data_IF_309001350923
#
_entry.id   IF_309001350923
#
_cell.length_a   1.000
_cell.length_b   1.000
_cell.length_c   1.000
_cell.angle_alpha   90.00
_cell.angle_beta   90.00
_cell.angle_gamma   90.00
#
_symmetry.space_group_name_H-M   'P 1'
#
loop_
_entity.id
_entity.type
_entity.pdbx_description
1 polymer ?
#
# COMPACT_ATOMS: atom_id res chain seq x y z
N UNK A 1 20.55 14.69 -27.41
CA UNK A 1 19.50 14.04 -26.77
C UNK A 1 18.54 14.80 -26.44
N UNK A 2 16.95 14.87 -27.10
CA UNK A 2 15.96 15.23 -26.71
C UNK A 2 15.73 15.79 -25.38
N UNK A 3 15.09 17.16 -25.14
CA UNK A 3 14.93 17.80 -23.92
C UNK A 3 14.07 17.88 -24.33
N UNK A 4 12.60 17.43 -24.87
CA UNK A 4 11.16 17.53 -24.57
C UNK A 4 10.93 16.93 -23.48
N UNK A 5 10.48 18.01 -22.60
CA UNK A 5 9.77 18.28 -21.36
C UNK A 5 8.45 17.22 -21.71
N UNK A 6 8.11 16.40 -20.69
CA UNK A 6 6.42 15.71 -20.56
C UNK A 6 5.76 16.45 -20.56
N UNK A 7 4.45 16.01 -21.21
CA UNK A 7 3.36 17.08 -21.61
C UNK A 7 2.56 16.40 -20.37
N UNK A 8 2.02 16.60 -19.68
CA UNK A 8 1.27 16.05 -18.22
C UNK A 8 -0.59 15.58 -18.96
N UNK A 9 -1.23 14.62 -18.19
CA UNK A 9 -1.80 14.44 -18.65
C UNK A 9 -3.57 15.03 -19.28
N UNK A 10 -4.15 14.27 -19.98
CA UNK A 10 -5.14 14.95 -20.86
C UNK A 10 -6.23 16.00 -19.68
N UNK A 11 -6.93 16.84 -20.61
CA UNK A 11 -7.99 17.29 -20.01
C UNK A 11 -9.17 17.11 -19.69
N UNK A 12 -9.40 15.54 -19.97
CA UNK A 12 -10.26 14.76 -19.48
C UNK A 12 -10.22 14.18 -18.07
N UNK A 13 -9.03 14.19 -17.71
CA UNK A 13 -8.54 13.61 -16.42
C UNK A 13 -9.08 14.95 -15.73
N UNK A 14 -8.50 15.94 -16.08
CA UNK A 14 -8.65 17.30 -15.30
C UNK A 14 -9.76 17.64 -14.90
N UNK A 15 -11.05 17.66 -15.84
CA UNK A 15 -11.75 17.47 -15.83
C UNK A 15 -12.99 16.58 -14.81
N UNK A 16 -12.63 15.41 -14.76
CA UNK A 16 -12.88 14.02 -13.63
C UNK A 16 -12.59 14.79 -12.32
N UNK A 17 -11.28 15.01 -12.13
CA UNK A 17 -10.70 15.58 -10.88
C UNK A 17 -11.95 16.93 -10.78
N UNK A 18 -11.55 18.00 -11.05
CA UNK A 18 -12.59 19.24 -10.41
C UNK A 18 -13.92 18.61 -10.28
N UNK A 19 -14.59 17.85 -11.14
CA UNK A 19 -15.79 17.42 -10.75
C UNK A 19 -16.07 16.60 -9.58
N UNK A 20 -15.35 15.49 -9.26
CA UNK A 20 -15.60 14.86 -7.78
C UNK A 20 -15.02 15.93 -6.46
N UNK A 21 -14.06 16.77 -6.91
CA UNK A 21 -13.54 17.90 -6.12
C UNK A 21 -14.17 19.20 -5.31
N UNK A 22 -15.05 19.61 -6.64
CA UNK A 22 -16.38 20.20 -6.44
C UNK A 22 -17.59 19.53 -5.96
N UNK A 23 -18.15 18.26 -6.01
CA UNK A 23 -19.12 17.83 -5.28
C UNK A 23 -18.75 17.24 -3.97
N UNK A 24 -17.54 17.16 -3.69
CA UNK A 24 -17.08 17.02 -2.25
C UNK A 24 -17.16 18.11 -1.16
N UNK A 25 -16.89 18.95 -1.73
CA UNK A 25 -16.95 20.10 -0.72
C UNK A 25 -19.00 20.29 -0.80
N UNK A 26 -19.43 20.05 -0.77
CA UNK A 26 -21.15 19.47 -0.53
C UNK A 26 -20.94 18.93 1.04
N UNK A 27 -21.95 19.96 1.76
CA UNK A 27 -22.34 19.21 3.32
C UNK A 27 -23.10 17.96 3.16
N UNK A 28 -23.95 17.89 2.11
CA UNK A 28 -24.50 16.14 1.77
C UNK A 28 -23.61 15.46 1.32
N UNK A 29 -24.48 14.10 1.53
CA UNK A 29 -24.00 12.94 0.24
C UNK A 29 -24.14 12.69 -1.04
N UNK A 30 -23.11 12.75 -1.48
CA UNK A 30 -23.23 12.92 -2.86
C UNK A 30 -23.32 11.70 -3.43
N UNK A 31 -23.83 11.06 -4.71
CA UNK A 31 -23.69 9.83 -5.34
C UNK A 31 -22.87 9.99 -6.16
N UNK A 32 -22.24 8.66 -6.13
CA UNK A 32 -21.44 8.34 -7.08
C UNK A 32 -21.30 8.42 -8.67
N UNK A 33 -23.42 7.92 -8.55
CA UNK A 33 -23.39 7.88 -9.93
C UNK A 33 -23.40 8.77 -11.06
N UNK A 34 -23.08 10.49 -10.28
CA UNK A 34 -22.62 11.79 -10.66
C UNK A 34 -21.22 11.64 -11.43
N UNK A 35 -20.13 10.68 -11.10
CA UNK A 35 -19.11 11.10 -11.22
C UNK A 35 -18.84 9.93 -12.48
N UNK A 36 -19.84 8.98 -13.16
CA UNK A 36 -19.91 7.68 -13.91
C UNK A 36 -19.52 8.30 -15.16
N UNK A 37 -19.78 8.83 -15.79
CA UNK A 37 -20.20 9.48 -17.24
C UNK A 37 -18.48 10.30 -17.14
N UNK A 38 -18.18 11.52 -16.53
CA UNK A 38 -17.06 11.71 -16.56
C UNK A 38 -15.86 10.91 -16.24
N UNK A 39 -15.76 9.96 -15.56
CA UNK A 39 -15.28 8.71 -15.49
C UNK A 39 -15.45 7.88 -16.79
N UNK A 40 -15.50 7.60 -17.50
CA UNK A 40 -15.82 6.81 -18.49
C UNK A 40 -15.17 7.98 -19.82
N UNK A 41 -15.28 9.41 -19.30
CA UNK A 41 -14.79 9.79 -20.70
C UNK A 41 -13.29 10.17 -20.31
N UNK A 42 -13.01 9.74 -19.34
CA UNK A 42 -11.52 10.19 -18.98
C UNK A 42 -10.81 9.20 -19.70
N UNK A 43 -11.48 7.65 -19.71
CA UNK A 43 -10.55 6.50 -20.75
C UNK A 43 -9.24 5.96 -20.00
N UNK A 44 -9.86 5.61 -18.81
CA UNK A 44 -9.01 5.50 -17.54
C UNK A 44 -7.72 3.70 -18.31
N UNK A 45 -6.46 4.02 -18.45
CA UNK A 45 -5.96 2.83 -18.94
C UNK A 45 -6.09 1.70 -17.72
N UNK A 46 -6.66 1.92 -16.74
CA UNK A 46 -6.84 0.47 -15.56
C UNK A 46 -8.77 0.63 -16.04
N UNK A 47 -9.70 0.83 -17.26
CA UNK A 47 -11.10 0.55 -17.01
C UNK A 47 -11.64 0.69 -18.46
N UNK A 48 -10.54 0.33 -19.03
CA UNK A 48 -10.62 0.48 -20.51
C UNK A 48 -12.34 0.48 -21.44
N UNK A 49 -12.94 -0.84 -20.54
CA UNK A 49 -14.19 -0.79 -20.71
C UNK A 49 -15.39 -0.41 -19.89
N UNK A 50 -14.85 0.82 -19.85
CA UNK A 50 -16.10 1.66 -18.72
C UNK A 50 -17.70 2.08 -19.11
N UNK A 51 -17.34 2.33 -20.73
CA UNK A 51 -18.22 2.81 -21.42
C UNK A 51 -19.35 1.51 -22.09
N UNK A 52 -19.08 0.09 -22.07
CA UNK A 52 -19.25 -1.04 -22.77
C UNK A 52 -20.21 -1.46 -21.77
N UNK A 53 -21.12 -2.60 -22.60
CA UNK A 53 -21.94 -3.00 -21.61
C UNK A 53 -21.33 -4.46 -21.12
N UNK A 54 -20.21 -4.79 -21.77
CA UNK A 54 -19.41 -6.18 -21.37
C UNK A 54 -18.64 -5.50 -20.16
N UNK A 55 -18.53 -6.61 -19.02
CA UNK A 55 -17.73 -6.09 -17.87
C UNK A 55 -16.57 -6.50 -17.86
N UNK A 56 -15.69 -5.02 -17.53
CA UNK A 56 -14.63 -4.71 -17.05
C UNK A 56 -13.71 -5.57 -16.09
N UNK A 57 -13.55 -6.84 -15.98
CA UNK A 57 -13.30 -7.89 -14.83
C UNK A 57 -12.06 -7.39 -14.37
N UNK A 58 -10.88 -6.89 -14.95
CA UNK A 58 -9.39 -6.39 -14.77
C UNK A 58 -10.16 -5.09 -13.67
N UNK A 59 -10.54 -4.06 -13.96
CA UNK A 59 -11.03 -3.18 -13.29
C UNK A 59 -12.05 -3.58 -12.23
N UNK A 60 -13.25 -4.09 -11.83
CA UNK A 60 -13.20 -4.65 -11.45
C UNK A 60 -12.72 -5.45 -9.49
N UNK A 61 -11.60 -6.25 -10.34
CA UNK A 61 -11.12 -6.85 -9.59
C UNK A 61 -9.91 -6.54 -8.92
N UNK A 62 -9.38 -5.02 -9.68
CA UNK A 62 -8.55 -4.02 -9.26
C UNK A 62 -8.59 -3.36 -8.20
N UNK A 63 -10.46 -2.80 -8.09
CA UNK A 63 -11.28 -2.21 -7.28
C UNK A 63 -11.39 -2.83 -6.30
N UNK A 64 -11.92 -4.12 -6.06
CA UNK A 64 -12.20 -5.19 -5.24
C UNK A 64 -11.32 -5.47 -3.93
N UNK A 65 -9.88 -5.38 -4.36
CA UNK A 65 -8.96 -5.81 -3.95
C UNK A 65 -8.33 -4.83 -3.26
N UNK A 66 -9.01 -3.39 -3.40
CA UNK A 66 -8.35 -2.28 -2.83
C UNK A 66 -9.80 -1.93 -1.81
N UNK A 67 -10.58 -2.36 -2.08
CA UNK A 67 -11.97 -2.05 -0.60
C UNK A 67 -12.00 -3.18 0.05
N UNK A 68 -12.45 -2.95 1.15
CA UNK A 68 -12.48 -4.19 2.06
C UNK A 68 -13.60 -5.07 1.50
N UNK A 69 -14.23 -6.52 2.10
CA UNK A 69 -14.86 -7.54 1.79
C UNK A 69 -16.24 -6.66 2.00
N UNK A 70 -16.60 -6.27 2.78
CA UNK A 70 -17.82 -5.50 3.12
C UNK A 70 -18.14 -4.59 2.27
N UNK A 71 -17.20 -4.32 1.56
CA UNK A 71 -18.09 -3.53 0.17
C UNK A 71 -19.30 -3.60 -0.09
N UNK A 72 -19.33 -4.95 -0.42
CA UNK A 72 -20.62 -5.36 -0.48
C UNK A 72 -21.74 -5.39 -0.25
N UNK A 73 -21.87 -4.91 0.61
CA UNK A 73 -22.87 -4.27 1.78
C UNK A 73 -22.82 -3.03 2.19
N UNK A 74 -21.76 -2.29 1.50
CA UNK A 74 -21.63 -0.68 2.15
C UNK A 74 -22.57 0.47 1.37
N UNK A 75 -23.10 1.06 1.74
CA UNK A 75 -23.93 1.96 0.98
C UNK A 75 -23.28 3.95 0.80
N UNK A 76 -22.64 3.37 2.04
CA UNK A 76 -22.32 5.38 2.19
C UNK A 76 -20.84 5.01 2.82
N UNK A 77 -20.24 5.75 1.78
CA UNK A 77 -18.90 6.18 2.42
C UNK A 77 -18.25 7.17 3.25
N UNK A 78 -17.78 7.72 4.33
CA UNK A 78 -17.63 8.71 4.92
C UNK A 78 -16.16 8.92 4.86
N UNK A 79 -15.52 9.92 4.67
CA UNK A 79 -14.36 10.64 4.46
C UNK A 79 -13.98 11.15 5.38
N UNK A 80 -12.85 11.23 6.57
CA UNK A 80 -12.07 12.20 7.24
C UNK A 80 -10.59 11.54 7.89
N UNK A 81 -10.28 12.97 8.81
CA UNK A 81 -8.66 12.45 8.70
C UNK A 81 -8.38 12.32 10.64
N UNK A 82 -9.48 12.30 11.12
CA UNK A 82 -9.09 12.23 12.38
C UNK A 82 -10.53 11.65 13.30
N UNK A 83 -10.28 10.81 14.48
CA UNK A 83 -11.79 10.66 15.27
C UNK A 83 -12.20 12.00 15.48
N UNK A 84 -11.87 12.82 15.66
CA UNK A 84 -12.90 13.91 16.37
C UNK A 84 -13.73 14.73 15.20
N UNK A 85 -13.20 14.70 13.59
CA UNK A 85 -13.83 14.40 12.50
C UNK A 85 -14.69 13.90 12.67
N UNK A 86 -14.66 12.62 13.04
CA UNK A 86 -16.14 11.57 12.89
C UNK A 86 -16.78 12.04 13.83
N UNK A 87 -16.33 12.69 15.16
CA UNK A 87 -17.67 13.03 16.02
C UNK A 87 -18.14 14.03 15.85
N UNK A 88 -17.47 15.46 15.26
CA UNK A 88 -18.38 16.08 15.02
C UNK A 88 -19.40 16.00 13.67
N UNK A 89 -19.38 15.16 13.35
CA UNK A 89 -20.80 15.12 11.70
C UNK A 89 -21.61 13.86 12.25
N UNK A 90 -21.95 13.79 13.53
CA UNK A 90 -22.70 12.40 14.23
C UNK A 90 -22.25 11.01 14.10
N UNK A 91 -21.28 11.20 13.85
CA UNK A 91 -20.56 9.32 14.09
C UNK A 91 -19.81 9.43 15.35
N UNK A 92 -20.44 9.50 16.60
CA UNK A 92 -20.03 10.02 18.07
C UNK A 92 -19.52 8.54 18.42
N UNK A 93 -20.15 7.58 18.05
CA UNK A 93 -19.32 5.94 18.28
C UNK A 93 -18.55 5.32 17.16
N UNK A 94 -17.65 6.00 16.33
CA UNK A 94 -16.63 5.59 16.03
C UNK A 94 -15.36 4.87 16.17
N UNK A 95 -15.32 5.14 17.46
CA UNK A 95 -14.47 4.01 18.12
C UNK A 95 -14.84 2.69 18.26
N UNK A 96 -16.19 2.13 18.48
CA UNK A 96 -16.53 1.17 18.28
C UNK A 96 -16.82 -0.09 17.27
N UNK A 97 -16.71 1.09 15.62
CA UNK A 97 -16.89 0.47 14.38
C UNK A 97 -15.23 -0.47 14.20
N UNK A 98 -15.40 -1.50 14.10
CA UNK A 98 -15.13 -2.75 13.65
C UNK A 98 -14.26 -2.17 12.38
N UNK A 99 -12.56 -2.60 12.59
CA UNK A 99 -11.42 -2.56 11.83
C UNK A 99 -11.71 -3.03 10.45
N UNK A 100 -11.71 -3.24 9.63
CA UNK A 100 -11.54 -3.67 8.38
C UNK A 100 -10.67 -2.58 7.47
N UNK A 101 -9.82 -4.37 6.89
CA UNK A 101 -8.70 -3.75 5.77
C UNK A 101 -8.99 -4.30 4.36
N UNK A 102 -8.37 -4.04 3.30
CA UNK A 102 -8.41 -4.25 2.05
C UNK A 102 -7.18 -4.44 1.78
N UNK A 103 -7.10 -6.25 0.63
CA UNK A 103 -5.91 -6.93 0.03
C UNK A 103 -4.75 -5.83 -0.52
N UNK A 104 -5.17 -5.09 -1.19
CA UNK A 104 -4.15 -4.64 -2.10
C UNK A 104 -3.70 -2.97 -1.85
N UNK A 105 -4.37 -2.38 -0.61
CA UNK A 105 -3.81 -0.82 -0.62
C UNK A 105 -4.35 -0.81 1.06
N UNK A 106 -3.37 -0.57 1.49
CA UNK A 106 -3.08 -0.03 3.17
C UNK A 106 -4.21 1.20 3.32
N UNK A 107 -5.23 1.37 4.10
CA UNK A 107 -5.89 2.92 4.67
C UNK A 107 -6.69 2.32 5.71
N UNK A 108 -6.65 3.08 6.66
CA UNK A 108 -7.39 2.74 7.75
C UNK A 108 -9.02 2.57 7.58
N UNK A 109 -9.43 1.77 7.72
CA UNK A 109 -10.93 1.63 7.21
C UNK A 109 -11.76 1.04 8.85
N UNK A 110 -12.86 1.91 8.99
CA UNK A 110 -13.39 1.35 10.20
C UNK A 110 -15.08 1.23 9.52
N UNK A 111 -15.94 -0.10 9.76
CA UNK A 111 -17.09 -0.61 9.44
C UNK A 111 -18.31 -0.68 10.46
N UNK A 112 -19.62 0.03 10.13
CA UNK A 112 -20.35 0.11 11.25
C UNK A 112 -21.19 -0.92 11.58
N UNK A 113 -20.61 -2.30 10.66
CA UNK A 113 -21.52 -3.15 10.86
C UNK A 113 -22.97 -3.42 9.88
N UNK A 114 -22.82 -2.35 9.31
CA UNK A 114 -24.30 -2.28 8.60
C UNK A 114 -23.99 -1.99 7.15
N UNK A 115 -23.95 -0.89 7.04
CA UNK A 115 -23.95 -0.43 5.27
C UNK A 115 -23.00 1.06 5.30
N UNK A 116 -21.87 1.35 6.60
CA UNK A 116 -21.28 2.40 6.34
C UNK A 116 -19.83 2.38 6.63
N UNK A 117 -18.96 3.18 6.00
CA UNK A 117 -17.73 2.65 5.62
C UNK A 117 -17.47 4.32 6.20
N UNK A 118 -16.15 4.08 6.98
CA UNK A 118 -15.50 5.50 7.32
C UNK A 118 -14.16 4.99 6.62
N UNK A 119 -13.94 5.64 6.10
CA UNK A 119 -12.18 5.61 5.10
C UNK A 119 -11.17 7.24 5.54
N UNK A 120 -10.65 6.70 6.74
CA UNK A 120 -9.18 7.97 6.86
C UNK A 120 -8.39 7.97 5.60
N UNK A 121 -8.40 8.86 5.34
CA UNK A 121 -7.13 9.64 4.38
C UNK A 121 -6.18 10.97 5.11
N UNK A 122 -5.10 10.38 4.66
CA UNK A 122 -3.89 11.29 4.94
C UNK A 122 -3.35 12.37 4.30
N UNK A 123 -4.22 12.20 3.01
CA UNK A 123 -3.63 13.35 2.15
C UNK A 123 -5.04 13.55 0.82
N UNK A 124 -4.63 14.38 -0.36
CA UNK A 124 -5.71 14.96 -1.34
C UNK A 124 -5.25 13.59 -2.04
N UNK A 125 -4.11 12.64 -2.85
CA UNK A 125 -4.10 11.80 -3.40
C UNK A 125 -4.97 10.58 -3.10
N UNK A 126 -5.75 10.63 -1.71
CA UNK A 126 -6.06 8.83 -1.41
C UNK A 126 -7.37 9.40 -1.72
N UNK A 127 -8.02 10.63 -1.90
CA UNK A 127 -9.38 11.07 -2.38
C UNK A 127 -9.08 10.66 -3.98
N UNK A 128 -7.90 11.03 -4.63
CA UNK A 128 -7.62 10.74 -6.23
C UNK A 128 -7.75 9.49 -6.65
N UNK A 129 -7.57 8.75 -4.96
CA UNK A 129 -7.21 7.24 -5.43
C UNK A 129 -8.63 6.29 -5.16
N UNK A 130 -8.98 7.14 -3.92
CA UNK A 130 -10.51 6.11 -3.59
C UNK A 130 -11.80 6.74 -4.59
N UNK A 131 -11.89 8.19 -4.61
CA UNK A 131 -13.26 8.04 -5.96
C UNK A 131 -13.30 7.40 -7.18
N UNK A 132 -11.94 7.11 -8.25
CA UNK A 132 -11.95 6.13 -9.60
C UNK A 132 -12.14 4.80 -8.90
N UNK A 133 -11.61 4.38 -7.79
CA UNK A 133 -11.86 3.10 -7.32
C UNK A 133 -13.83 2.84 -6.99
N UNK A 134 -14.34 4.01 -6.54
CA UNK A 134 -15.59 3.53 -5.85
C UNK A 134 -16.07 3.85 -7.33
N UNK A 135 -16.01 4.56 -7.81
CA UNK A 135 -16.58 4.51 -9.62
C UNK A 135 -16.34 3.79 -10.05
N UNK A 136 -15.49 3.02 -10.23
CA UNK A 136 -15.05 1.81 -10.97
C UNK A 136 -16.25 0.24 -10.90
N UNK A 137 -15.81 0.11 -9.07
CA UNK A 137 -16.54 -0.77 -8.88
C UNK A 137 -18.00 -0.31 -8.99
N UNK A 138 -18.64 0.58 -8.28
CA UNK A 138 -20.06 0.52 -9.16
C UNK A 138 -20.40 0.41 -10.43
N UNK A 139 -19.75 1.13 -11.30
CA UNK A 139 -19.58 1.00 -12.89
C UNK A 139 -20.00 -0.64 -13.03
N UNK A 140 -18.78 -1.50 -12.48
CA UNK A 140 -18.98 -2.59 -12.74
C UNK A 140 -20.13 -4.08 -12.59
N UNK A 141 -20.40 -3.80 -11.23
CA UNK A 141 -21.09 -4.08 -10.22
C UNK A 141 -22.86 -3.94 -10.94
N UNK A 142 -22.84 -2.59 -11.16
CA UNK A 142 -23.82 -2.22 -11.93
C UNK A 142 -24.18 -3.21 -13.62
N UNK A 143 -22.99 -3.24 -14.26
CA UNK A 143 -23.20 -4.44 -15.35
C UNK A 143 -23.60 -5.35 -14.88
N UNK A 144 -23.04 -6.11 -13.98
CA UNK A 144 -23.34 -7.14 -13.63
C UNK A 144 -24.20 -7.63 -13.40
N UNK A 145 -25.09 -6.44 -12.10
CA UNK A 145 -26.55 -6.66 -12.43
C UNK A 145 -27.70 -6.65 -13.02
N UNK A 146 -27.53 -5.67 -13.76
CA UNK A 146 -27.91 -6.08 -15.48
C UNK A 146 -28.12 -7.49 -16.02
N UNK A 147 -26.91 -7.85 -16.21
CA UNK A 147 -26.65 -9.30 -17.07
C UNK A 147 -27.35 -10.25 -16.03
N UNK A 148 -27.43 -10.16 -15.05
CA UNK A 148 -27.74 -11.26 -13.67
C UNK A 148 -29.06 -10.83 -13.44
N UNK A 149 -30.04 -9.62 -13.86
CA UNK A 149 -31.23 -9.60 -13.45
C UNK A 149 -32.20 -10.06 -14.59
N UNK A 150 -32.76 -11.24 -13.84
CA UNK A 150 -34.12 -12.16 -14.40
C UNK A 150 -33.59 -13.43 -15.68
N UNK A 151 -32.37 -13.48 -15.41
CA UNK A 151 -31.28 -14.49 -16.18
C UNK A 151 -31.47 -15.65 -15.63
N UNK A 152 -31.12 -17.20 -16.44
CA UNK A 152 -31.14 -18.19 -16.11
C UNK A 152 -29.79 -18.53 -15.68
N UNK A 153 -28.53 -17.72 -15.62
CA UNK A 153 -27.21 -17.20 -14.56
C UNK A 153 -27.82 -17.30 -13.38
N UNK A 154 -28.81 -16.03 -13.41
CA UNK A 154 -29.36 -16.01 -11.41
C UNK A 154 -29.68 -17.61 -10.72
N UNK A 155 -31.04 -17.79 -11.84
CA UNK A 155 -31.21 -19.12 -11.38
C UNK A 155 -30.31 -20.27 -11.01
N UNK A 156 -29.25 -20.16 -12.02
CA UNK A 156 -27.91 -21.08 -11.86
C UNK A 156 -27.57 -20.69 -10.52
N UNK A 157 -27.00 -19.65 -9.66
CA UNK A 157 -26.58 -19.12 -8.94
C UNK A 157 -27.46 -19.51 -7.32
N UNK A 158 -28.72 -19.27 -7.67
CA UNK A 158 -29.31 -19.91 -6.92
C UNK A 158 -29.45 -21.13 -6.46
N UNK A 159 -29.24 -21.99 -7.49
CA UNK A 159 -29.28 -23.28 -7.16
C UNK A 159 -27.90 -24.15 -6.55
N UNK A 160 -26.71 -22.84 -6.79
CA UNK A 160 -25.53 -23.64 -5.95
C UNK A 160 -25.36 -22.87 -5.05
N UNK A 161 -26.58 -22.23 -4.12
CA UNK A 161 -26.03 -20.86 -3.01
C UNK A 161 -25.60 -21.50 -1.65
N UNK A 162 -26.14 -23.25 -1.57
CA UNK A 162 -25.64 -23.64 -0.25
C UNK A 162 -24.48 -24.59 -0.51
N UNK A 163 -24.02 -24.57 -2.24
CA UNK A 163 -22.90 -25.78 -2.06
C UNK A 163 -21.38 -25.59 -1.29
N UNK A 164 -20.99 -26.13 -1.27
CA UNK A 164 -19.72 -25.89 -0.35
C UNK A 164 -18.12 -26.09 -1.19
N UNK A 165 -18.83 -27.13 -2.58
CA UNK A 165 -17.80 -27.27 -3.45
C UNK A 165 -17.83 -26.37 -4.55
N UNK A 166 -16.29 -26.06 -5.09
CA UNK A 166 -16.64 -25.41 -6.36
C UNK A 166 -17.26 -25.46 -7.81
N UNK A 167 -17.66 -24.65 -8.00
CA UNK A 167 -18.05 -24.16 -9.27
C UNK A 167 -16.90 -25.34 -10.70
N UNK A 168 -17.80 -25.90 -10.80
CA UNK A 168 -16.72 -27.32 -11.92
C UNK A 168 -16.51 -25.90 -13.44
N UNK A 169 -15.65 -26.11 -13.91
CA UNK A 169 -15.20 -25.85 -15.24
C UNK A 169 -16.11 -25.06 -16.35
N UNK A 170 -17.15 -26.58 -16.52
CA UNK A 170 -18.45 -26.22 -17.29
C UNK A 170 -19.45 -25.16 -16.45
N UNK A 171 -19.53 -25.00 -15.25
CA UNK A 171 -20.43 -24.45 -14.60
C UNK A 171 -19.79 -23.14 -15.04
N UNK A 172 -18.79 -22.49 -15.03
CA UNK A 172 -17.84 -21.00 -14.58
C UNK A 172 -17.79 -20.97 -16.47
N UNK A 173 -17.82 -21.91 -17.39
CA UNK A 173 -17.87 -21.12 -18.93
C UNK A 173 -19.60 -21.09 -19.27
N UNK A 174 -20.33 -21.73 -18.33
CA UNK A 174 -21.96 -21.29 -18.49
C UNK A 174 -22.15 -19.85 -18.24
N UNK A 175 -21.66 -19.65 -16.91
CA UNK A 175 -21.68 -18.32 -16.32
C UNK A 175 -20.76 -17.17 -16.88
N UNK A 176 -19.74 -17.56 -17.62
CA UNK A 176 -19.15 -16.66 -18.54
C UNK A 176 -19.61 -16.25 -19.89
N UNK A 177 -19.85 -17.38 -20.21
CA UNK A 177 -21.19 -17.08 -21.73
C UNK A 177 -22.47 -15.96 -21.47
N UNK A 178 -22.88 -16.17 -20.33
CA UNK A 178 -23.91 -15.85 -19.73
C UNK A 178 -23.69 -13.54 -19.51
N UNK A 179 -22.57 -13.93 -18.74
CA UNK A 179 -22.12 -12.54 -18.21
C UNK A 179 -21.51 -11.81 -19.26
N UNK A 180 -21.04 -12.24 -20.54
CA UNK A 180 -20.63 -11.59 -21.84
C UNK A 180 -19.17 -11.37 -21.43
N UNK A 181 -18.29 -12.46 -20.54
CA UNK A 181 -16.92 -12.14 -20.46
C UNK A 181 -16.17 -13.61 -20.66
N UNK A 182 -14.84 -13.61 -20.80
CA UNK A 182 -14.29 -14.70 -21.08
C UNK A 182 -14.32 -15.50 -19.88
N UNK A 183 -13.78 -16.90 -20.03
CA UNK A 183 -13.59 -17.91 -18.69
C UNK A 183 -12.65 -17.31 -18.26
N UNK A 184 -11.68 -16.86 -18.66
CA UNK A 184 -10.42 -16.55 -17.84
C UNK A 184 -10.56 -15.35 -16.46
N UNK A 185 -11.70 -14.69 -17.38
CA UNK A 185 -11.95 -13.45 -15.81
C UNK A 185 -13.00 -14.09 -14.94
N UNK A 186 -13.77 -14.99 -15.96
CA UNK A 186 -14.72 -15.49 -14.95
C UNK A 186 -13.85 -16.71 -13.54
N UNK A 187 -12.79 -17.53 -13.81
CA UNK A 187 -12.08 -17.84 -12.62
C UNK A 187 -11.38 -16.87 -12.17
N UNK A 188 -10.61 -15.77 -12.59
CA UNK A 188 -10.05 -14.89 -11.87
C UNK A 188 -11.17 -14.20 -10.73
N UNK A 189 -12.20 -14.47 -11.11
CA UNK A 189 -13.20 -13.45 -9.95
C UNK A 189 -13.22 -14.53 -8.93
N UNK A 190 -13.66 -15.98 -9.10
CA UNK A 190 -13.72 -17.03 -8.50
C UNK A 190 -12.43 -17.10 -7.18
N UNK A 191 -11.35 -16.89 -8.01
CA UNK A 191 -10.02 -16.86 -7.75
C UNK A 191 -9.78 -16.17 -6.21
N UNK A 192 -10.36 -14.65 -6.63
CA UNK A 192 -10.31 -13.75 -5.67
C UNK A 192 -11.52 -13.29 -4.41
N UNK A 193 -12.66 -13.46 -5.30
CA UNK A 193 -13.90 -14.41 -4.01
C UNK A 193 -13.69 -15.22 -3.43
N UNK A 194 -13.21 -16.50 -3.59
CA UNK A 194 -13.13 -17.57 -3.14
C UNK A 194 -14.27 -18.21 -2.77
N UNK A 195 -14.39 -18.69 -1.38
CA UNK A 195 -16.18 -19.24 -1.37
C UNK A 195 -16.71 -18.24 -0.98
N UNK A 196 -16.98 -17.24 -1.34
CA UNK A 196 -17.87 -15.99 -0.99
C UNK A 196 -18.15 -15.44 -2.83
N UNK A 197 -17.85 -16.39 -3.98
CA UNK A 197 -18.16 -15.96 -5.03
C UNK A 197 -19.54 -16.11 -5.20
N UNK A 198 -20.37 -17.36 -4.88
CA UNK A 198 -21.56 -17.16 -5.07
C UNK A 198 -22.07 -16.43 -4.71
N UNK A 199 -22.06 -16.33 -3.64
CA UNK A 199 -22.73 -15.14 -2.29
C UNK A 199 -22.48 -13.86 -3.05
N UNK A 200 -21.55 -13.06 -3.67
CA UNK A 200 -21.27 -12.22 -4.14
C UNK A 200 -22.20 -11.79 -5.40
N UNK A 201 -22.25 -12.75 -5.82
CA UNK A 201 -23.01 -12.85 -7.30
C UNK A 201 -24.29 -12.86 -7.08
N UNK A 202 -24.79 -13.17 -6.02
CA UNK A 202 -26.23 -13.13 -5.69
C UNK A 202 -26.80 -11.79 -5.36
N UNK A 203 -25.83 -11.25 -4.61
CA UNK A 203 -25.91 -9.89 -4.13
C UNK A 203 -25.97 -8.97 -5.06
N UNK A 204 -25.21 -9.41 -5.92
CA UNK A 204 -24.80 -8.36 -7.35
C UNK A 204 -26.22 -8.61 -8.40
N UNK A 205 -26.62 -9.64 -8.15
CA UNK A 205 -28.22 -9.70 -9.02
C UNK A 205 -29.12 -9.16 -7.96
N UNK A 206 -29.08 -8.91 -6.89
CA UNK A 206 -30.25 -8.72 -6.37
C UNK A 206 -30.21 -7.00 -6.26
N UNK A 207 -29.63 -6.49 -6.11
CA UNK A 207 -29.60 -4.99 -6.07
C UNK A 207 -28.39 -3.63 -7.27
N UNK A 208 -28.73 -3.07 -7.77
CA UNK A 208 -27.48 -2.39 -7.88
C UNK A 208 -26.90 -1.58 -6.92
N UNK A 209 -25.41 -1.16 -7.38
CA UNK A 209 -24.42 -0.26 -6.45
C UNK A 209 -24.86 1.17 -6.17
N UNK A 210 -25.22 1.65 -5.56
CA UNK A 210 -25.24 3.16 -5.38
C UNK A 210 -24.69 4.20 -4.31
N UNK A 211 -23.17 3.95 -4.37
CA UNK A 211 -22.69 5.07 -3.31
C UNK A 211 -22.70 5.90 -3.04
N UNK A 212 -23.26 6.24 -1.94
CA UNK A 212 -23.03 7.59 -1.26
C UNK A 212 -22.00 7.94 -0.73
N UNK A 213 -21.36 9.17 -0.92
CA UNK A 213 -19.68 9.41 -0.27
C UNK A 213 -20.01 11.00 0.25
N UNK A 214 -19.27 11.28 1.63
CA UNK A 214 -19.24 12.48 2.34
C UNK A 214 -17.99 12.61 2.75
N UNK A 215 -17.54 13.80 2.60
CA UNK A 215 -16.03 14.34 2.90
C UNK A 215 -16.11 15.27 4.33
N UNK A 216 -15.79 14.89 5.02
CA UNK A 216 -16.25 15.47 6.78
C UNK A 216 -15.46 16.71 6.72
N UNK A 217 -14.09 16.56 6.28
CA UNK A 217 -13.37 17.44 6.32
C UNK A 217 -12.09 17.03 5.41
N UNK A 218 -10.97 18.17 4.95
CA UNK A 218 -10.73 18.16 3.72
C UNK A 218 -9.33 19.42 3.84
N UNK A 219 -9.21 20.15 4.66
CA UNK A 219 -8.63 21.04 4.26
C UNK A 219 -7.20 20.82 4.40
N UNK A 220 -6.34 21.47 3.96
CA UNK A 220 -5.00 21.48 4.19
C UNK A 220 -4.35 21.55 5.50
N UNK A 221 -5.18 22.35 6.41
CA UNK A 221 -4.86 22.29 7.62
C UNK A 221 -5.52 21.41 8.54
N UNK A 222 -6.14 20.61 7.89
CA UNK A 222 -6.89 19.26 8.57
C UNK A 222 -5.59 18.10 8.92
N UNK A 223 -4.60 18.29 7.32
CA UNK A 223 -3.51 17.41 7.43
C UNK A 223 -2.57 17.51 8.14
N UNK A 224 -2.25 19.10 8.19
CA UNK A 224 -0.98 19.37 8.62
C UNK A 224 -1.14 19.31 9.98
N UNK A 225 -2.20 19.14 10.93
CA UNK A 225 -2.87 19.38 12.05
C UNK A 225 -2.47 17.37 12.66
N UNK A 226 -3.23 16.73 11.67
CA UNK A 226 -2.53 15.30 11.47
C UNK A 226 -1.46 14.75 11.75
N UNK A 227 -0.71 15.20 10.40
CA UNK A 227 0.79 15.05 10.46
C UNK A 227 1.78 15.65 11.65
N UNK A 228 1.05 16.53 12.46
CA UNK A 228 1.95 17.31 13.17
C UNK A 228 1.62 16.35 14.56
N UNK A 229 0.54 16.32 14.72
CA UNK A 229 -0.26 15.09 16.11
C UNK A 229 0.80 14.10 15.78
N UNK A 230 0.85 12.99 14.23
CA UNK A 230 1.91 11.94 13.98
C UNK A 230 3.04 12.04 14.48
N UNK A 231 4.00 13.59 14.58
CA UNK A 231 4.94 13.53 14.64
C UNK A 231 5.37 13.66 15.96
N UNK A 232 4.57 14.13 17.18
CA UNK A 232 4.23 14.84 18.32
C UNK A 232 4.33 12.78 19.19
N UNK A 233 3.22 12.53 18.79
CA UNK A 233 2.69 11.01 19.39
C UNK A 233 4.52 10.08 18.67
N UNK A 234 5.00 9.71 17.81
CA UNK A 234 6.56 9.33 17.31
C UNK A 234 7.45 9.99 18.15
N UNK A 235 7.60 11.51 18.50
CA UNK A 235 8.74 11.99 19.64
C UNK A 235 8.40 10.88 21.10
N UNK A 236 7.13 11.27 21.37
CA UNK A 236 6.78 11.01 22.82
C UNK A 236 6.99 9.51 23.06
N UNK A 237 6.95 8.65 22.22
CA UNK A 237 6.67 7.26 22.23
C UNK A 237 8.27 6.47 22.24
N UNK A 238 9.14 7.47 21.81
CA UNK A 238 10.40 7.02 21.17
C UNK A 238 11.09 7.66 22.98
N UNK A 239 10.84 8.69 23.41
CA UNK A 239 11.52 9.72 24.50
C UNK A 239 10.44 8.38 26.02
N UNK A 240 9.44 8.11 25.62
CA UNK A 240 9.00 7.34 26.75
C UNK A 240 9.61 5.73 26.82
N UNK A 241 9.95 5.51 25.78
CA UNK A 241 10.92 4.20 25.53
C UNK A 241 12.02 4.47 26.14
N UNK A 242 12.96 5.21 26.54
CA UNK A 242 13.90 6.14 26.86
C UNK A 242 15.45 6.12 25.86
N UNK A 243 14.22 6.35 24.90
CA UNK A 243 14.99 6.21 23.68
C UNK A 243 15.72 8.30 22.95
N UNK A 244 16.29 8.31 22.42
CA UNK A 244 16.86 9.98 22.04
C UNK A 244 16.32 10.80 21.78
N UNK A 245 15.99 12.23 21.89
CA UNK A 245 15.24 12.99 21.28
C UNK A 245 15.26 13.16 19.55
N UNK A 246 14.50 12.36 18.74
CA UNK A 246 14.75 12.57 17.26
C UNK A 246 15.32 14.62 17.32
N UNK A 247 14.54 15.10 17.59
CA UNK A 247 15.19 16.35 17.36
C UNK A 247 16.28 16.78 17.42
N UNK A 248 17.16 16.51 18.40
CA UNK A 248 18.19 16.92 18.89
C UNK A 248 19.66 16.45 18.25
N UNK A 249 19.41 15.23 17.30
CA UNK A 249 20.48 15.18 16.54
C UNK A 249 20.61 14.91 15.39
N UNK A 250 21.71 14.68 14.61
CA UNK A 250 21.93 14.69 13.10
C UNK A 250 20.73 12.97 12.51
N UNK A 251 19.84 13.82 11.79
CA UNK A 251 18.95 12.42 11.16
C UNK A 251 19.64 12.21 9.21
N UNK A 252 19.42 10.88 9.12
CA UNK A 252 18.71 10.14 8.17
C UNK A 252 17.60 9.61 7.97
N UNK A 253 16.86 10.31 6.99
CA UNK A 253 15.50 10.14 6.44
C UNK A 253 15.38 8.84 5.95
N UNK A 254 14.82 7.88 6.02
CA UNK A 254 14.54 6.83 4.72
C UNK A 254 12.73 6.35 4.86
N UNK A 255 12.55 6.47 3.68
CA UNK A 255 10.84 6.22 3.57
C UNK A 255 11.67 4.39 2.59
N UNK A 256 11.19 3.29 3.36
CA UNK A 256 11.17 1.84 2.95
C UNK A 256 10.51 1.11 3.57
N UNK A 257 10.17 -0.04 3.30
CA UNK A 257 9.28 -1.34 3.99
C UNK A 257 9.93 -1.02 5.27
N UNK A 258 9.24 -1.41 6.41
CA UNK A 258 9.53 -1.39 7.82
C UNK A 258 10.30 -2.60 8.27
N UNK A 259 10.34 -3.79 7.64
CA UNK A 259 11.16 -4.65 7.72
C UNK A 259 12.64 -4.41 6.95
N UNK A 260 12.80 -4.01 6.16
CA UNK A 260 13.92 -3.96 5.36
C UNK A 260 15.08 -3.32 5.87
N UNK A 261 15.37 -2.43 6.62
CA UNK A 261 16.40 -1.94 7.75
C UNK A 261 16.84 -2.54 8.73
N UNK A 262 15.86 -2.54 9.49
CA UNK A 262 15.93 -3.92 10.83
C UNK A 262 16.56 -5.54 10.16
N UNK A 263 16.12 -5.88 9.32
CA UNK A 263 16.43 -6.95 9.23
C UNK A 263 18.18 -7.40 9.27
N UNK A 264 18.98 -6.53 8.46
CA UNK A 264 19.90 -6.03 8.41
C UNK A 264 20.91 -5.35 9.86
N UNK A 265 19.97 -4.63 10.81
CA UNK A 265 20.65 -4.08 11.43
C UNK A 265 20.80 -5.25 12.43
N UNK A 266 19.36 -5.87 13.12
CA UNK A 266 19.29 -7.15 13.86
C UNK A 266 20.08 -8.20 13.38
N UNK A 267 20.12 -8.44 12.54
CA UNK A 267 20.81 -10.10 11.75
C UNK A 267 19.86 -10.96 12.23
N UNK A 268 18.17 -10.77 12.93
CA UNK A 268 17.70 -11.46 14.03
C UNK A 268 17.60 -13.22 13.14
N UNK A 269 17.21 -12.87 11.89
CA UNK A 269 17.11 -14.09 10.84
C UNK A 269 17.99 -14.96 10.64
N UNK A 270 18.93 -14.63 10.61
CA UNK A 270 20.36 -15.43 11.07
C UNK A 270 20.86 -16.12 11.89
N UNK A 271 20.19 -15.50 12.86
CA UNK A 271 20.61 -15.55 14.61
C UNK A 271 19.54 -16.57 14.78
N UNK A 272 18.61 -16.48 14.64
CA UNK A 272 16.82 -17.94 14.25
C UNK A 272 17.33 -18.60 13.17
N UNK A 273 18.19 -18.90 12.21
CA UNK A 273 18.07 -19.78 11.39
C UNK A 273 17.64 -21.07 11.55
N UNK A 274 17.99 -21.75 12.88
CA UNK A 274 17.38 -23.41 13.20
C UNK A 274 16.11 -23.03 13.50
N UNK A 275 15.46 -21.90 13.98
CA UNK A 275 14.36 -21.90 14.15
C UNK A 275 13.56 -21.52 13.12
N UNK A 276 13.96 -20.99 12.06
CA UNK A 276 13.27 -20.53 10.43
C UNK A 276 13.14 -21.97 9.55
N UNK A 277 14.03 -22.57 9.78
CA UNK A 277 14.31 -23.81 9.47
C UNK A 277 13.73 -24.80 9.91
N UNK A 278 13.56 -25.13 11.21
CA UNK A 278 12.63 -25.80 11.92
C UNK A 278 10.51 -25.81 11.62
N UNK A 279 10.43 -23.89 11.31
CA UNK A 279 9.42 -23.62 11.38
C UNK A 279 8.94 -24.19 9.85
N UNK A 280 9.86 -24.05 9.07
CA UNK A 280 9.52 -24.53 6.91
C UNK A 280 9.22 -26.04 7.41
N UNK A 281 9.79 -27.08 7.95
CA UNK A 281 9.50 -28.44 7.69
C UNK A 281 8.77 -28.61 8.80
N UNK A 282 7.96 -27.85 9.79
CA UNK A 282 6.85 -28.22 10.21
C UNK A 282 5.56 -27.58 9.18
N UNK A 283 5.21 -26.60 9.03
CA UNK A 283 4.12 -26.55 7.81
C UNK A 283 4.50 -27.15 6.44
N UNK A 284 5.66 -27.77 6.25
CA UNK A 284 5.72 -28.83 5.32
C UNK A 284 5.55 -27.51 3.67
N UNK A 285 7.04 -26.46 3.70
CA UNK A 285 6.98 -25.87 3.04
C UNK A 285 8.09 -26.67 1.80
N UNK A 286 7.63 -27.85 1.19
CA UNK A 286 8.75 -28.36 0.60
C UNK A 286 9.43 -27.63 -0.42
N UNK A 287 9.14 -26.12 -1.41
CA UNK A 287 9.51 -25.75 -2.21
C UNK A 287 10.48 -24.75 -1.50
N UNK A 288 10.48 -24.59 0.02
CA UNK A 288 11.21 -23.25 0.54
C UNK A 288 12.46 -24.11 1.42
N UNK A 289 11.94 -25.44 1.96
CA UNK A 289 12.65 -26.80 1.93
C UNK A 289 14.01 -27.01 1.04
N UNK A 290 13.54 -26.92 -0.50
CA UNK A 290 14.49 -27.46 -1.20
C UNK A 290 15.34 -26.21 -1.69
N UNK A 291 14.67 -25.08 -1.96
CA UNK A 291 16.03 -23.97 -2.03
C UNK A 291 16.46 -23.51 -1.29
N UNK A 292 16.26 -24.04 0.04
CA UNK A 292 17.23 -23.63 1.33
C UNK A 292 18.81 -25.06 1.15
N UNK A 293 18.04 -26.14 0.57
CA UNK A 293 18.86 -27.20 0.93
C UNK A 293 20.08 -26.87 -0.81
N UNK A 294 19.25 -25.81 -1.68
CA UNK A 294 20.21 -25.91 -3.15
C UNK A 294 21.31 -24.80 -2.21
N UNK A 295 20.43 -23.72 -2.09
CA UNK A 295 21.37 -22.49 -1.42
C UNK A 295 22.90 -22.79 -0.37
N UNK A 296 22.52 -23.56 0.31
CA UNK A 296 23.47 -24.69 1.19
C UNK A 296 24.84 -25.37 0.16
N UNK A 297 24.21 -25.95 -0.93
CA UNK A 297 25.06 -26.31 -2.15
C UNK A 297 25.86 -25.62 -2.97
N UNK A 298 25.02 -24.40 -2.94
CA UNK A 298 26.16 -23.41 -3.45
C UNK A 298 25.95 -21.97 -3.49
N UNK A 299 27.26 -21.89 -2.84
CA UNK A 299 27.79 -20.55 -1.81
C UNK A 299 28.00 -19.13 -2.80
N UNK A 300 27.23 -19.33 -3.97
CA UNK A 300 27.04 -18.21 -4.93
C UNK A 300 25.31 -17.87 -4.54
N UNK A 301 24.41 -18.92 -4.02
CA UNK A 301 23.41 -18.16 -3.19
C UNK A 301 23.08 -17.56 -2.36
N UNK A 302 22.48 -16.60 -1.92
CA UNK A 302 22.72 -15.50 -0.77
C UNK A 302 21.48 -16.09 0.46
N UNK A 303 22.25 -17.03 1.69
CA UNK A 303 20.99 -17.16 2.72
C UNK A 303 20.44 -16.21 3.35
N UNK A 304 21.52 -14.77 3.12
CA UNK A 304 20.51 -13.92 4.00
C UNK A 304 19.01 -13.69 3.43
N UNK A 305 18.91 -13.49 2.14
CA UNK A 305 17.74 -13.40 1.26
C UNK A 305 16.54 -14.41 1.37
N UNK A 306 16.59 -15.28 1.97
CA UNK A 306 16.16 -16.49 2.04
C UNK A 306 15.86 -16.39 3.42
N UNK A 307 16.44 -15.98 4.11
CA UNK A 307 16.35 -15.98 5.55
C UNK A 307 15.16 -14.88 5.99
N UNK A 308 15.49 -13.47 5.37
CA UNK A 308 14.44 -12.61 5.51
C UNK A 308 13.23 -12.79 4.77
N UNK A 309 13.10 -13.26 3.74
CA UNK A 309 11.44 -13.66 3.40
C UNK A 309 11.20 -14.65 4.21
N UNK A 310 11.67 -16.05 4.65
CA UNK A 310 10.96 -16.74 5.76
C UNK A 310 10.86 -16.63 7.15
N UNK A 311 11.80 -15.24 7.84
CA UNK A 311 11.30 -14.43 8.87
C UNK A 311 9.63 -13.69 8.56
N UNK A 312 9.67 -13.15 7.38
CA UNK A 312 8.43 -12.37 7.26
C UNK A 312 6.95 -13.57 7.25
N UNK A 313 7.25 -15.00 6.70
CA UNK A 313 6.33 -15.79 7.18
C UNK A 313 6.60 -16.14 8.56
N UNK A 314 7.11 -16.82 9.18
CA UNK A 314 7.37 -17.13 10.41
C UNK A 314 6.63 -16.26 11.49
N UNK A 315 6.64 -14.77 11.25
CA UNK A 315 6.55 -13.79 12.44
C UNK A 315 4.68 -13.38 11.87
N UNK A 316 4.15 -14.24 11.17
CA UNK A 316 2.61 -13.78 10.88
C UNK A 316 2.15 -14.76 11.18
N UNK A 317 2.70 -16.10 11.59
CA UNK A 317 1.61 -17.72 11.70
C UNK A 317 2.38 -17.61 13.68
N UNK A 318 3.82 -16.98 14.19
CA UNK A 318 3.32 -16.83 15.54
C UNK A 318 3.74 -15.28 15.67
N UNK A 319 2.49 -14.57 15.78
CA UNK A 319 2.11 -13.22 15.76
C UNK A 319 2.36 -12.62 17.26
N UNK A 320 2.88 -13.31 18.65
CA UNK A 320 3.03 -13.18 19.81
C UNK A 320 4.14 -12.87 19.89
N UNK A 321 4.78 -14.18 20.21
CA UNK A 321 5.69 -14.04 20.66
C UNK A 321 7.34 -13.99 20.09
N UNK A 322 7.34 -14.24 18.62
CA UNK A 322 8.50 -13.94 18.04
C UNK A 322 8.88 -12.67 17.74
N UNK A 323 7.70 -12.08 17.77
CA UNK A 323 7.58 -10.35 17.47
C UNK A 323 8.11 -9.97 18.36
N UNK A 324 7.43 -10.09 19.62
CA UNK A 324 7.98 -9.15 20.83
C UNK A 324 9.02 -9.71 21.84
N UNK A 325 9.73 -11.02 20.97
CA UNK A 325 11.18 -11.15 21.13
C UNK A 325 12.07 -10.06 20.35
N UNK A 326 11.51 -10.06 18.65
CA UNK A 326 12.67 -8.89 17.72
C UNK A 326 11.94 -7.73 18.29
N UNK A 327 11.17 -7.08 18.65
CA UNK A 327 11.00 -6.08 19.09
C UNK A 327 11.47 -5.43 20.27
N UNK A 328 11.92 -6.40 21.40
CA UNK A 328 12.67 -6.13 22.62
C UNK A 328 14.07 -6.30 22.13
N UNK A 329 14.76 -6.94 21.57
CA UNK A 329 15.90 -7.40 20.80
C UNK A 329 16.60 -6.18 20.16
N UNK A 330 15.79 -5.53 19.06
CA UNK A 330 15.62 -4.10 18.68
C UNK A 330 15.75 -3.18 19.35
N UNK A 331 15.14 -3.07 20.17
CA UNK A 331 14.92 -2.24 21.25
C UNK A 331 16.54 -2.25 22.02
N UNK A 332 17.06 -3.23 22.63
CA UNK A 332 17.89 -2.95 23.34
C UNK A 332 19.39 -2.96 22.57
N UNK A 333 18.95 -2.28 21.39
CA UNK A 333 20.37 -2.29 20.34
C UNK A 333 19.99 -0.66 19.56
N UNK A 334 18.95 -0.10 20.33
CA UNK A 334 18.35 1.60 20.20
C UNK A 334 17.13 1.32 18.45
N UNK A 335 16.58 0.44 18.67
CA UNK A 335 15.70 0.48 17.48
C UNK A 335 14.62 0.80 18.14
N UNK A 336 13.86 1.92 17.88
CA UNK A 336 12.44 2.23 18.77
C UNK A 336 11.27 2.33 17.32
N UNK A 337 10.93 1.18 17.84
CA UNK A 337 9.45 1.11 16.63
C UNK A 337 8.47 1.93 17.05
N UNK A 338 7.73 2.31 16.33
CA UNK A 338 6.47 3.60 16.52
C UNK A 338 5.37 2.99 16.01
N UNK A 339 4.47 1.75 16.57
CA UNK A 339 3.64 1.60 15.79
C UNK A 339 2.03 2.81 15.70
N UNK A 340 1.44 3.11 14.92
CA UNK A 340 0.69 4.07 15.01
C UNK A 340 -0.62 3.83 15.16
N UNK A 341 -0.99 4.02 16.81
CA UNK A 341 -2.78 3.80 17.32
C UNK A 341 -3.45 4.43 16.98
N UNK A 342 -3.48 5.92 16.90
CA UNK A 342 -4.07 7.00 16.20
C UNK A 342 -3.79 7.71 15.32
N UNK A 343 -4.82 7.78 14.08
CA UNK A 343 -4.52 8.58 12.73
C UNK A 343 -4.49 7.83 11.64
N UNK A 344 -3.35 8.30 10.66
CA UNK A 344 -2.74 7.18 9.41
C UNK A 344 -1.96 6.08 9.46
N UNK A 345 -2.13 5.42 8.82
CA UNK A 345 -1.49 3.73 9.19
C UNK A 345 0.08 3.69 8.44
N UNK A 346 0.53 4.94 8.79
CA UNK A 346 2.34 4.82 8.56
C UNK A 346 3.06 5.02 10.26
N UNK A 347 3.40 2.92 9.84
CA UNK A 347 4.57 3.36 11.09
C UNK A 347 5.56 3.62 10.94
N UNK A 348 6.48 4.29 12.08
CA UNK A 348 7.82 4.77 12.07
C UNK A 348 8.72 3.92 13.21
N UNK A 349 9.83 4.09 12.27
CA UNK A 349 10.93 3.85 13.50
C UNK A 349 12.09 4.23 13.80
N UNK A 350 12.90 4.36 14.78
CA UNK A 350 13.96 5.15 14.86
C UNK A 350 15.29 4.67 15.32
N UNK A 351 16.50 4.50 14.70
CA UNK A 351 17.56 3.88 14.96
C UNK A 351 18.54 4.49 15.32
N UNK A 352 19.25 4.23 16.54
CA UNK A 352 20.17 4.71 16.83
C UNK A 352 21.64 4.27 17.03
N UNK A 353 22.04 4.91 15.73
CA UNK A 353 23.69 4.42 15.17
C UNK A 353 24.31 4.01 15.91
N UNK A 354 24.83 4.77 17.05
CA UNK A 354 25.71 4.71 18.15
C UNK A 354 25.46 3.35 18.72
N UNK A 355 23.82 3.21 19.12
CA UNK A 355 23.54 2.00 20.37
C UNK A 355 23.40 0.32 19.48
N UNK A 356 23.55 0.65 17.71
CA UNK A 356 23.76 -0.74 17.17
C UNK A 356 24.56 -2.02 17.70
N UNK A 357 24.45 -3.02 17.70
CA UNK A 357 25.37 -3.87 18.34
C UNK A 357 26.17 -4.03 16.46
N UNK A 358 27.56 -4.04 16.35
CA UNK A 358 28.37 -4.69 14.99
C UNK A 358 28.02 -6.28 15.15
N UNK A 359 28.59 -7.06 15.91
CA UNK A 359 28.60 -8.34 15.98
C UNK A 359 27.14 -9.14 15.30
N UNK A 360 26.09 -8.10 15.18
CA UNK A 360 24.69 -8.48 15.20
C UNK A 360 24.11 -8.19 13.49
N UNK A 361 24.75 -7.47 13.24
CA UNK A 361 24.75 -6.87 11.80
C UNK A 361 25.31 -7.92 10.63
N UNK A 362 24.28 -7.76 9.65
CA UNK A 362 24.15 -8.45 8.36
C UNK A 362 25.87 -8.18 7.86
N UNK A 363 26.54 -9.41 7.62
CA UNK A 363 28.09 -9.43 7.17
C UNK A 363 28.24 -8.71 6.18
N UNK A 364 27.45 -8.26 5.46
CA UNK A 364 27.49 -7.70 4.12
C UNK A 364 27.66 -6.36 4.24
N UNK A 365 26.70 -5.63 5.59
CA UNK A 365 27.03 -3.96 6.20
C UNK A 365 28.11 -4.29 6.79
N UNK A 366 28.11 -5.03 7.96
CA UNK A 366 29.30 -5.20 8.67
C UNK A 366 30.83 -5.06 8.56
N UNK A 367 31.00 -5.79 7.26
CA UNK A 367 32.13 -5.70 6.60
C UNK A 367 33.03 -4.17 6.41
N UNK A 368 31.74 -3.59 5.68
CA UNK A 368 32.25 -1.84 5.08
C UNK A 368 32.07 -1.18 6.07
N UNK A 369 31.61 -1.17 7.60
CA UNK A 369 31.71 -0.02 8.11
C UNK A 369 33.12 0.39 9.13
N UNK A 370 33.32 1.15 9.01
CA UNK A 370 34.19 1.36 10.66
C UNK A 370 33.30 1.38 11.95
N UNK A 371 33.44 0.42 12.66
CA UNK A 371 32.70 0.55 13.70
C UNK A 371 32.90 1.01 14.85
N UNK A 372 34.30 1.35 14.79
CA UNK A 372 34.72 2.49 15.83
C UNK A 372 33.64 4.18 15.90
N UNK A 373 33.67 4.25 14.32
CA UNK A 373 33.07 5.56 14.02
C UNK A 373 31.48 5.15 13.70
N UNK A 374 30.84 4.09 13.95
CA UNK A 374 29.74 3.35 14.58
C UNK A 374 29.05 3.68 15.57
N UNK A 375 29.88 3.44 16.82
CA UNK A 375 29.90 3.53 17.81
C UNK A 375 29.84 5.14 18.44
N UNK A 376 30.68 5.75 18.05
CA UNK A 376 30.86 7.37 18.54
C UNK A 376 30.06 7.91 17.49
N UNK A 377 28.92 7.40 17.00
CA UNK A 377 27.64 8.27 15.80
C UNK A 377 26.91 8.58 17.21
N UNK A 378 26.76 9.92 17.18
CA UNK A 378 25.11 10.81 17.59
C UNK A 378 24.25 10.77 16.29
N UNK A 379 23.93 9.96 15.58
CA UNK A 379 23.25 10.43 14.39
C UNK A 379 21.99 9.03 14.47
N UNK A 380 20.60 9.45 14.09
CA UNK A 380 19.54 8.95 13.98
C UNK A 380 19.68 8.34 13.00
N UNK A 381 18.79 7.15 12.08
CA UNK A 381 18.17 7.01 11.02
C UNK A 381 16.58 7.00 11.28
N UNK A 382 15.87 7.93 10.73
CA UNK A 382 14.58 7.98 10.74
C UNK A 382 13.36 7.14 9.35
N UNK A 383 13.17 5.93 10.37
CA UNK A 383 12.45 5.66 8.95
C UNK A 383 11.17 5.56 9.55
N UNK A 384 10.29 5.60 7.71
CA UNK A 384 8.68 5.54 7.65
C UNK A 384 8.74 3.87 6.51
N UNK A 385 7.74 3.67 7.02
CA UNK A 385 6.76 2.59 6.11
C UNK A 385 5.84 3.65 5.14
N UNK A 386 6.94 3.58 3.77
CA UNK A 386 6.54 4.19 2.08
C UNK A 386 5.27 4.63 2.20
N UNK A 387 5.28 5.93 2.60
CA UNK A 387 3.56 6.61 2.04
C UNK A 387 3.28 6.46 0.43
N UNK A 388 2.16 6.42 0.16
CA UNK A 388 1.81 6.66 -1.40
C UNK A 388 1.39 8.15 -1.60
N UNK A 389 1.40 9.05 -2.30
CA UNK A 389 1.24 10.22 -3.29
C UNK A 389 1.52 11.21 -2.08
N UNK A 390 0.68 12.30 -2.06
CA UNK A 390 1.11 13.64 -1.09
C UNK A 390 1.15 13.50 -0.03
N UNK A 391 0.87 12.39 0.48
CA UNK A 391 1.36 11.75 2.19
C UNK A 391 2.57 11.77 2.24
N UNK A 392 3.48 11.38 1.51
CA UNK A 392 4.85 11.34 1.38
C UNK A 392 5.27 12.93 1.64
N UNK A 393 4.42 13.88 0.79
CA UNK A 393 4.97 15.31 1.06
C UNK A 393 4.99 15.50 2.06
N UNK A 394 3.59 15.88 3.09
CA UNK A 394 3.19 16.09 4.07
C UNK A 394 4.08 15.41 5.57
N UNK A 395 4.44 14.40 5.36
CA UNK A 395 4.90 13.93 6.22
C UNK A 395 6.79 14.63 5.84
N UNK A 396 7.40 14.40 5.06
CA UNK A 396 8.60 14.99 5.13
C UNK A 396 8.75 16.14 4.68
N UNK A 397 7.45 17.06 4.77
CA UNK A 397 7.25 18.54 4.81
C UNK A 397 7.41 18.94 6.93
N UNK A 398 6.56 17.89 7.32
CA UNK A 398 6.38 17.74 8.86
C UNK A 398 8.07 17.65 9.42
N UNK A 399 8.58 16.66 8.80
CA UNK A 399 10.08 15.79 9.52
C UNK A 399 10.84 16.99 9.43
N UNK A 400 10.96 18.08 8.14
CA UNK A 400 11.58 18.75 7.69
C UNK A 400 11.77 20.37 8.72
N UNK A 401 10.34 20.38 8.99
CA UNK A 401 9.73 21.77 9.74
C UNK A 401 11.04 21.49 10.80
N UNK A 402 10.72 20.29 11.74
CA UNK A 402 11.00 19.76 12.99
C UNK A 402 12.62 19.83 13.11
N UNK A 403 13.19 19.22 12.00
CA UNK A 403 14.69 18.84 11.82
C UNK A 403 15.62 19.12 10.70
N UNK A 404 15.59 20.62 10.61
CA UNK A 404 16.36 21.28 9.28
C UNK A 404 17.52 21.48 9.81
N UNK A 405 17.61 21.55 10.34
CA UNK A 405 19.48 22.10 10.96
C UNK A 405 19.94 20.37 11.34
N UNK A 406 19.26 19.75 11.34
CA UNK A 406 19.62 18.15 11.73
C UNK A 406 19.75 17.07 10.54
N UNK A 407 19.13 17.54 9.52
CA UNK A 407 18.44 16.56 8.12
C UNK A 407 20.19 16.14 7.48
N UNK A 408 20.18 15.26 7.35
CA UNK A 408 21.61 14.99 6.68
C UNK A 408 21.49 14.00 5.51
N UNK A 409 20.52 13.37 5.21
CA UNK A 409 20.35 12.55 3.99
C UNK A 409 18.80 12.09 4.20
N UNK A 410 18.13 12.13 3.18
CA UNK A 410 17.33 11.72 2.13
C UNK A 410 16.71 10.72 1.49
N UNK A 411 16.83 9.38 2.05
CA UNK A 411 16.46 8.33 1.04
C UNK A 411 15.06 7.57 0.70
N UNK A 412 14.77 6.92 -0.74
CA UNK A 412 13.35 6.85 -0.95
C UNK A 412 13.34 5.27 -1.75
N UNK A 413 13.06 4.91 -1.06
CA UNK A 413 12.66 3.13 -1.94
C UNK A 413 11.29 3.29 -2.45
N UNK A 414 11.12 2.78 -3.38
CA UNK A 414 9.61 2.99 -4.11
C UNK A 414 9.53 1.85 -4.92
N UNK A 415 8.15 1.05 -5.65
CA UNK A 415 7.50 0.71 -6.51
C UNK A 415 7.58 1.76 -8.26
N UNK A 416 7.78 1.49 -8.97
CA UNK A 416 7.59 2.24 -9.99
C UNK A 416 7.23 1.43 -11.11
N UNK A 417 6.98 1.63 -11.89
CA UNK A 417 6.64 1.37 -13.54
C UNK A 417 7.63 1.74 -14.21
N UNK A 418 7.84 1.12 -15.33
CA UNK A 418 9.40 1.24 -15.83
C UNK A 418 9.28 1.34 -17.36
N UNK A 419 9.44 1.83 -18.43
CA UNK A 419 9.43 1.97 -19.60
C UNK A 419 10.36 1.08 -20.50
N UNK A 420 11.38 1.03 -19.67
CA UNK A 420 12.63 0.49 -20.11
C UNK A 420 13.35 -0.64 -19.04
N UNK A 421 12.77 -1.09 -18.11
CA UNK A 421 13.23 -2.35 -17.29
C UNK A 421 12.10 -3.34 -16.86
N UNK A 422 12.25 -4.41 -16.38
CA UNK A 422 11.93 -5.69 -15.97
C UNK A 422 11.44 -5.81 -14.81
N UNK A 423 10.71 -6.33 -14.45
CA UNK A 423 10.40 -7.04 -13.06
C UNK A 423 11.68 -7.61 -12.53
N UNK A 424 12.08 -6.82 -11.41
CA UNK A 424 13.43 -6.96 -10.71
C UNK A 424 14.35 -6.12 -10.63
N UNK A 425 14.16 -5.20 -11.71
CA UNK A 425 15.25 -3.98 -12.07
C UNK A 425 15.18 -3.29 -11.20
N UNK A 426 16.78 -2.73 -10.77
CA UNK A 426 16.37 -1.26 -9.45
C UNK A 426 17.22 0.01 -10.82
N UNK A 427 15.60 1.03 -10.30
CA UNK A 427 15.93 2.28 -11.25
C UNK A 427 16.62 3.64 -10.36
N UNK A 428 17.58 4.27 -10.29
CA UNK A 428 17.81 5.31 -9.64
C UNK A 428 17.81 6.94 -10.57
N UNK A 429 16.74 6.87 -10.23
CA UNK A 429 16.40 8.25 -10.94
C UNK A 429 17.57 9.82 -11.06
N UNK A 430 17.61 10.30 -11.84
CA UNK A 430 18.58 11.59 -11.57
C UNK A 430 17.74 13.04 -11.63
N UNK A 431 16.52 12.47 -12.41
CA UNK A 431 15.48 13.44 -13.11
C UNK A 431 14.34 13.42 -12.58
N UNK A 432 13.35 13.75 -11.99
CA UNK A 432 11.71 13.55 -11.70
C UNK A 432 10.86 14.31 -11.82
N UNK A 433 9.51 14.49 -12.79
CA UNK A 433 9.11 15.80 -13.43
C UNK A 433 7.61 15.16 -11.85
N UNK A 434 7.49 15.95 -11.58
CA UNK A 434 6.54 15.64 -10.29
C UNK A 434 5.48 16.48 -11.51
N UNK A 435 4.47 15.27 -11.60
CA UNK A 435 2.82 16.07 -12.56
C UNK A 435 1.50 16.71 -10.94
N UNK A 436 1.92 16.66 -9.57
CA UNK A 436 1.51 17.09 -9.18
C UNK A 436 1.95 18.85 -8.84
N UNK A 437 2.93 19.23 -8.52
CA UNK A 437 3.48 20.87 -8.51
C UNK A 437 3.52 20.86 -9.77
N UNK A 438 4.18 20.43 -11.17
CA UNK A 438 4.39 20.78 -12.06
C UNK A 438 5.76 20.85 -12.57
N UNK A 439 7.03 20.47 -11.69
CA UNK A 439 8.22 20.41 -11.19
C UNK A 439 8.73 20.02 -11.12
N UNK A 440 10.10 19.86 -12.26
CA UNK A 440 11.65 18.52 -12.44
C UNK A 440 12.12 18.93 -11.19
N UNK A 441 12.09 18.03 -10.88
CA UNK A 441 13.52 17.52 -9.65
C UNK A 441 14.78 17.20 -10.39
N UNK A 442 15.96 17.43 -9.67
CA UNK A 442 17.58 17.11 -10.31
C UNK A 442 17.96 16.42 -9.05
N UNK A 443 18.47 15.35 -9.03
CA UNK A 443 19.06 15.13 -8.01
C UNK A 443 20.55 14.51 -8.76
N UNK A 444 21.47 14.74 -7.60
CA UNK A 444 22.94 14.31 -7.35
C UNK A 444 23.28 13.22 -6.24
N UNK A 445 22.78 11.90 -7.05
CA UNK A 445 22.45 10.96 -6.13
C UNK A 445 23.83 10.26 -5.56
N UNK A 446 23.81 9.94 -4.43
CA UNK A 446 24.78 9.56 -3.16
C UNK A 446 25.55 8.31 -3.43
N UNK A 447 24.82 7.46 -4.26
CA UNK A 447 25.17 5.93 -5.23
C UNK A 447 24.72 5.90 -6.25
N UNK A 448 25.11 4.95 -7.00
CA UNK A 448 25.08 4.96 -8.67
C UNK A 448 24.79 3.11 -9.05
N UNK A 449 24.43 2.84 -10.12
CA UNK A 449 24.30 1.50 -10.22
C UNK A 449 25.60 0.81 -9.65
N UNK A 450 26.54 1.21 -9.85
CA UNK A 450 28.03 -0.02 -9.20
C UNK A 450 27.65 -0.24 -7.58
N UNK A 451 27.20 0.70 -7.06
CA UNK A 451 27.37 0.32 -5.66
C UNK A 451 26.02 -0.50 -5.54
N UNK A 452 24.76 -0.61 -5.75
CA UNK A 452 23.98 -1.43 -5.71
C UNK A 452 23.78 -2.87 -6.36
N UNK A 453 24.60 -3.15 -7.89
CA UNK A 453 24.75 -4.19 -8.80
C UNK A 453 25.29 -5.11 -7.89
N UNK A 454 26.07 -5.13 -6.69
CA UNK A 454 27.03 -6.11 -6.02
C UNK A 454 25.82 -7.18 -4.95
N UNK A 455 24.55 -5.89 -4.75
CA UNK A 455 23.76 -6.91 -4.21
C UNK A 455 22.89 -7.70 -4.98
N UNK A 456 22.19 -7.27 -6.15
CA UNK A 456 21.27 -7.75 -7.01
C UNK A 456 21.38 -9.25 -7.43
N UNK A 457 21.07 -10.10 -7.29
CA UNK A 457 20.35 -11.66 -7.69
C UNK A 457 20.29 -11.61 -8.97
N UNK A 458 19.23 -10.81 -9.31
CA UNK A 458 18.37 -10.63 -10.97
C UNK A 458 17.99 -9.64 -11.32
N UNK A 459 18.06 -9.31 -12.38
CA UNK A 459 17.41 -7.77 -13.11
C UNK A 459 18.81 -7.20 -13.08
N UNK A 460 18.72 -6.05 -13.35
CA UNK A 460 19.64 -4.53 -14.12
C UNK A 460 19.64 -3.59 -12.79
N UNK A 461 20.55 -3.10 -12.90
CA UNK A 461 20.13 -1.77 -11.95
C UNK A 461 20.88 -0.69 -13.50
N UNK A 462 19.90 0.35 -13.35
CA UNK A 462 19.68 1.40 -14.27
C UNK A 462 19.74 2.66 -13.47
N UNK A 463 21.29 3.27 -13.74
CA UNK A 463 21.31 4.91 -13.26
C UNK A 463 21.10 5.83 -14.29
N UNK A 464 21.09 7.04 -14.15
CA UNK A 464 20.52 8.04 -15.00
C UNK A 464 19.40 8.16 -15.63
N UNK A 465 18.40 7.80 -14.93
CA UNK A 465 17.18 7.55 -15.69
C UNK A 465 16.08 8.78 -14.96
N UNK A 466 15.24 9.01 -15.62
CA UNK A 466 13.92 10.00 -15.59
C UNK A 466 12.58 8.85 -15.13
N UNK A 467 12.36 9.13 -14.03
CA UNK A 467 11.02 9.23 -13.52
C UNK A 467 9.77 10.35 -13.86
N UNK A 468 8.86 9.97 -13.56
CA UNK A 468 7.65 11.13 -13.61
C UNK A 468 6.09 10.62 -12.71
N UNK A 469 6.08 10.89 -12.19
CA UNK A 469 4.90 11.09 -10.59
C UNK A 469 3.67 10.75 -11.47
N UNK A 470 2.59 9.89 -10.97
CA UNK A 470 1.08 10.18 -11.50
C UNK A 470 0.33 10.65 -10.97
N UNK A 471 -0.77 11.39 -10.99
CA UNK A 471 -2.09 11.67 -10.45
C UNK A 471 -2.71 10.50 -9.61
N UNK A 472 -2.80 9.50 -9.91
CA UNK A 472 -3.43 8.19 -9.14
C UNK A 472 -3.05 7.06 -10.80
N UNK A 473 -3.57 5.65 -10.24
CA UNK A 473 -3.14 4.57 -11.27
C UNK A 473 -4.69 4.92 -12.30
N UNK A 474 -6.13 5.00 -11.76
CA UNK A 474 -6.69 5.17 -12.52
C UNK A 474 -6.58 7.02 -13.33
N UNK A 475 -6.06 7.25 -13.14
CA UNK A 475 -5.94 8.90 -13.47
C UNK A 475 -4.60 9.01 -14.45
N UNK A 476 -4.73 8.12 -15.53
CA UNK A 476 -3.64 7.55 -16.41
C UNK A 476 -4.58 7.47 -17.77
N UNK A 477 -4.70 8.11 -18.39
CA UNK A 477 -5.13 7.34 -19.99
C UNK A 477 -3.67 7.28 -21.26
N UNK A 478 -4.18 6.54 -22.01
CA UNK A 478 -3.15 6.19 -23.00
C UNK A 478 -2.66 7.31 -24.13
#
# INVERSE_FOLDING_TARGET
MDRTVPKTGGEEIQLYMRTYYSLLRSSEMIRVQTLEESHTAMKSSLHVGAGDMQPDVSALLYSALRLPPCIKQVQRVVIGQTDASFRRFSFSNIAEWVRVFAPGRRRRMLFDGDSTLAVYIVSRSDIDDLMPILTAYQIEWNKLHLLLRDTDAREFLEAHRDQRERLTTEDMDFLAQRLKMDSQDMQRLEIVWQDAFVATMLQIAEAPKNFGVLLLSGSLADYRRATASWWAEMRQTVLDAGGPDVEQHPIYFVSSNTHSLINLLTGFAHRHEQSLVKFIREHNYEALLAEYEDIRNHPTKRVENFLYYVLGKYLKEDQLHSTEELEDEARSIGIYRVPNKHGFEIEAQIIDLGALHPGWMDSRLSAKLDMEALRSSDALIVTIDYPLGMAAYEMLSRISERTTPQLHGVYVMGKAATLNGRIGDVMIPNVVHDEHSQNTYLFDNCFSAYDVSPYMSFGNVLDNQKAVTALGTFLQNP
#
